data_IF_976249194733
#
_entry.id   IF_976249194733
#
_cell.length_a   1.000
_cell.length_b   1.000
_cell.length_c   1.000
_cell.angle_alpha   90.00
_cell.angle_beta   90.00
_cell.angle_gamma   90.00
#
_symmetry.space_group_name_H-M   'P 1'
#
loop_
_entity.id
_entity.type
_entity.pdbx_description
1 polymer ?
#
# COMPACT_ATOMS: atom_id res chain seq x y z
N UNK A 1 -12.79 -89.26 -45.48
CA UNK A 1 -13.46 -88.86 -44.17
C UNK A 1 -12.74 -88.00 -43.37
N UNK A 2 -12.49 -86.86 -43.46
CA UNK A 2 -11.47 -86.60 -42.68
C UNK A 2 -12.10 -85.03 -41.80
N UNK A 3 -12.90 -85.71 -40.52
CA UNK A 3 -13.13 -84.78 -39.22
C UNK A 3 -12.58 -83.66 -39.00
N UNK A 4 -12.50 -82.56 -38.89
CA UNK A 4 -11.64 -80.97 -38.38
C UNK A 4 -12.42 -80.86 -36.85
N UNK A 5 -11.68 -80.76 -36.19
CA UNK A 5 -11.87 -80.16 -35.05
C UNK A 5 -11.60 -79.07 -35.19
N UNK A 6 -12.95 -78.42 -34.66
CA UNK A 6 -12.53 -76.91 -34.68
C UNK A 6 -12.35 -76.43 -33.01
N UNK A 7 -11.11 -75.90 -32.50
CA UNK A 7 -10.62 -75.05 -31.76
C UNK A 7 -11.25 -73.72 -30.92
N UNK A 8 -11.77 -73.29 -30.25
CA UNK A 8 -12.31 -72.17 -29.91
C UNK A 8 -10.78 -71.97 -28.85
N UNK A 9 -10.75 -70.80 -29.26
CA UNK A 9 -9.67 -69.98 -28.63
C UNK A 9 -10.09 -68.97 -28.00
N UNK A 10 -10.46 -69.18 -26.87
CA UNK A 10 -11.04 -68.25 -25.61
C UNK A 10 -10.12 -66.88 -25.55
N UNK A 11 -9.99 -66.00 -25.83
CA UNK A 11 -8.85 -64.58 -26.04
C UNK A 11 -9.36 -64.67 -24.89
N UNK A 12 -8.88 -63.58 -23.77
CA UNK A 12 -8.44 -63.22 -22.63
C UNK A 12 -7.84 -61.39 -23.27
N UNK A 13 -9.70 -60.87 -22.85
CA UNK A 13 -9.06 -59.42 -22.93
C UNK A 13 -8.92 -58.85 -21.72
N UNK A 14 -7.67 -58.44 -21.99
CA UNK A 14 -6.89 -57.86 -20.59
C UNK A 14 -7.56 -56.35 -20.56
N UNK A 15 -8.27 -56.18 -19.86
CA UNK A 15 -8.81 -54.41 -19.84
C UNK A 15 -7.69 -54.14 -19.02
N UNK A 16 -7.21 -53.20 -19.25
CA UNK A 16 -5.72 -52.03 -18.45
C UNK A 16 -6.63 -51.37 -18.59
N UNK A 17 -7.27 -51.10 -17.44
CA UNK A 17 -7.65 -50.14 -16.58
C UNK A 17 -6.75 -48.77 -15.95
N UNK A 18 -6.46 -48.14 -16.98
CA UNK A 18 -5.03 -47.39 -16.59
C UNK A 18 -6.06 -46.24 -15.71
N UNK A 19 -5.27 -46.24 -14.47
CA UNK A 19 -6.17 -45.38 -13.55
C UNK A 19 -5.10 -44.22 -13.20
N UNK A 20 -5.77 -43.54 -13.69
CA UNK A 20 -4.56 -41.61 -13.58
C UNK A 20 -5.43 -41.58 -12.60
N UNK A 21 -4.23 -41.71 -11.36
CA UNK A 21 -4.09 -40.41 -10.32
C UNK A 21 -3.48 -39.18 -10.58
N UNK A 22 -4.67 -38.71 -11.09
CA UNK A 22 -4.77 -37.68 -11.05
C UNK A 22 -3.82 -36.89 -9.67
N UNK A 23 -2.97 -36.71 -9.78
CA UNK A 23 -2.07 -35.72 -8.63
C UNK A 23 -2.76 -34.23 -8.79
N UNK A 24 -3.60 -34.22 -7.99
CA UNK A 24 -4.14 -32.91 -7.54
C UNK A 24 -2.95 -32.17 -6.75
N UNK A 25 -2.22 -31.33 -7.61
CA UNK A 25 -1.43 -30.50 -7.31
C UNK A 25 -2.42 -29.85 -6.13
N UNK A 26 -2.10 -30.25 -5.15
CA UNK A 26 -2.82 -29.11 -3.92
C UNK A 26 -1.42 -28.31 -3.67
N UNK A 27 -1.67 -27.04 -4.17
CA UNK A 27 -1.72 -25.48 -4.31
C UNK A 27 -1.94 -25.50 -2.85
N UNK A 28 -1.30 -25.99 -1.67
CA UNK A 28 -1.14 -25.13 -0.56
C UNK A 28 -0.60 -23.41 -1.02
N UNK A 29 -1.56 -23.18 -0.14
CA UNK A 29 -1.17 -21.16 -0.12
C UNK A 29 0.63 -21.23 0.21
N UNK A 30 1.11 -21.37 -0.90
CA UNK A 30 2.91 -21.57 -0.37
C UNK A 30 2.82 -20.56 0.42
N UNK A 31 3.79 -20.21 1.17
CA UNK A 31 4.26 -19.79 2.00
C UNK A 31 5.07 -18.47 0.85
N UNK A 32 4.26 -17.52 0.14
CA UNK A 32 4.54 -16.62 -1.18
C UNK A 32 5.78 -15.70 -0.35
N UNK A 33 6.51 -15.79 0.03
CA UNK A 33 7.72 -14.61 0.34
C UNK A 33 7.18 -13.06 0.60
N UNK A 34 6.89 -12.22 0.99
CA UNK A 34 6.55 -10.80 1.58
C UNK A 34 7.32 -10.33 -0.04
N UNK A 35 6.93 -9.77 -1.07
CA UNK A 35 7.72 -9.07 -2.29
C UNK A 35 7.83 -7.48 -2.60
N UNK A 36 6.37 -6.98 -1.87
CA UNK A 36 5.91 -5.52 -1.56
C UNK A 36 6.96 -4.90 -1.02
N UNK A 37 7.22 -3.74 -1.54
CA UNK A 37 7.60 -2.69 -0.32
C UNK A 37 6.79 -1.57 -0.46
N UNK A 38 6.16 -0.89 0.73
CA UNK A 38 5.71 -0.26 1.38
C UNK A 38 6.68 1.14 1.91
N UNK A 39 6.04 2.10 1.52
CA UNK A 39 6.79 3.45 1.49
C UNK A 39 5.16 4.16 2.29
N UNK A 40 5.51 4.37 3.77
CA UNK A 40 4.34 5.84 4.49
C UNK A 40 5.05 6.85 4.41
N UNK A 41 4.11 7.72 4.04
CA UNK A 41 4.42 9.13 4.25
C UNK A 41 3.55 9.94 5.01
N UNK A 42 4.25 10.68 6.41
CA UNK A 42 3.22 11.47 7.85
C UNK A 42 3.56 12.84 6.49
N UNK A 43 2.17 13.28 6.32
CA UNK A 43 2.12 15.20 6.32
C UNK A 43 2.09 15.76 7.65
N UNK A 44 3.23 16.56 8.13
CA UNK A 44 3.28 17.07 9.09
C UNK A 44 3.04 18.72 9.53
N UNK A 45 2.84 19.30 8.07
CA UNK A 45 2.38 20.79 8.23
C UNK A 45 1.52 20.60 8.88
N UNK A 46 1.35 21.78 9.30
CA UNK A 46 0.49 23.10 9.60
C UNK A 46 -1.34 22.87 8.98
N UNK A 47 -1.26 23.14 7.56
CA UNK A 47 -2.52 22.80 7.25
C UNK A 47 -3.29 21.73 7.75
N UNK A 48 -2.27 20.37 7.15
CA UNK A 48 -3.18 18.92 7.91
C UNK A 48 -3.51 18.90 9.47
N UNK A 49 -2.63 19.40 9.76
CA UNK A 49 -2.84 20.20 11.38
C UNK A 49 -4.04 20.65 11.72
N UNK A 50 -4.21 21.48 10.89
CA UNK A 50 -5.24 22.43 11.43
C UNK A 50 -6.87 21.96 10.79
N UNK A 51 -6.90 20.61 10.21
CA UNK A 51 -7.87 19.91 9.82
C UNK A 51 -8.72 19.33 11.08
N UNK A 52 -7.31 19.14 11.76
CA UNK A 52 -8.37 18.31 13.38
C UNK A 52 -7.50 16.09 13.03
N UNK A 53 -7.74 16.56 11.83
CA UNK A 53 -7.65 15.02 11.23
C UNK A 53 -5.92 14.14 11.88
N UNK A 54 -4.83 15.67 11.80
CA UNK A 54 -3.89 14.78 12.27
C UNK A 54 -3.27 13.37 12.98
N UNK A 55 -4.21 14.04 14.51
CA UNK A 55 -4.15 13.07 15.65
C UNK A 55 -4.59 11.36 15.12
N UNK A 56 -5.93 11.67 14.57
CA UNK A 56 -6.59 10.25 13.74
C UNK A 56 -6.00 9.87 13.14
N UNK A 57 -5.57 10.73 12.11
CA UNK A 57 -4.52 9.73 11.17
C UNK A 57 -2.98 9.05 11.80
N UNK A 58 -2.30 9.24 12.97
CA UNK A 58 -1.55 8.44 13.53
C UNK A 58 -1.95 7.66 14.19
N UNK A 59 -3.19 7.59 14.98
CA UNK A 59 -3.89 6.58 15.55
C UNK A 59 -3.96 5.63 14.47
N UNK A 60 -4.89 5.96 13.07
CA UNK A 60 -5.07 5.23 11.98
C UNK A 60 -3.95 4.18 11.74
N UNK A 61 -2.88 4.90 11.07
CA UNK A 61 -1.52 4.89 10.86
C UNK A 61 -0.84 3.36 11.62
N UNK A 62 -1.12 3.37 13.30
CA UNK A 62 -0.51 2.66 14.12
C UNK A 62 -1.41 1.20 13.47
N UNK A 63 -2.60 0.81 13.51
CA UNK A 63 -3.73 -0.24 13.46
C UNK A 63 -3.40 -0.46 11.98
N UNK A 64 -2.69 0.83 10.92
CA UNK A 64 -2.66 0.10 9.34
C UNK A 64 -1.28 -0.60 9.65
N UNK A 65 -0.20 -0.14 10.56
CA UNK A 65 1.32 -0.62 10.47
C UNK A 65 1.15 -2.25 10.84
N UNK A 66 0.89 -2.32 12.30
CA UNK A 66 0.29 -3.41 13.44
C UNK A 66 -0.59 -4.62 11.87
N UNK A 67 -1.86 -4.09 11.54
CA UNK A 67 -2.42 -4.91 10.10
C UNK A 67 -1.85 -5.72 9.39
N UNK A 68 -0.95 -4.91 8.54
CA UNK A 68 0.32 -5.28 7.76
C UNK A 68 1.80 -6.03 8.23
N UNK A 69 2.13 -5.87 9.27
CA UNK A 69 2.97 -6.60 10.00
C UNK A 69 2.04 -8.07 10.32
N UNK A 70 1.30 -8.32 10.64
CA UNK A 70 1.17 -9.15 11.56
C UNK A 70 -0.50 -10.10 10.03
N UNK A 71 -0.54 -9.68 9.24
CA UNK A 71 -1.69 -9.72 8.03
C UNK A 71 -2.71 -10.10 8.23
N UNK A 72 -3.61 -9.16 8.97
CA UNK A 72 -4.89 -9.37 9.65
C UNK A 72 -5.69 -9.08 8.54
N UNK A 73 -6.49 -9.54 8.40
CA UNK A 73 -7.85 -9.04 7.11
C UNK A 73 -7.60 -8.78 5.73
N UNK A 74 -6.45 -10.42 5.33
CA UNK A 74 -5.64 -10.11 4.04
C UNK A 74 -4.69 -9.42 4.04
N UNK A 75 -4.38 -8.15 4.73
CA UNK A 75 -3.72 -7.54 4.18
C UNK A 75 -2.20 -8.05 4.62
N UNK A 76 -1.13 -7.66 3.47
CA UNK A 76 -0.12 -8.70 3.76
C UNK A 76 1.06 -7.73 3.57
N UNK A 77 1.86 -8.69 4.60
CA UNK A 77 2.95 -8.24 4.85
C UNK A 77 3.94 -7.77 3.81
N UNK A 78 4.65 -6.43 4.11
CA UNK A 78 5.79 -6.18 3.09
C UNK A 78 7.00 -6.51 3.31
N UNK A 79 7.98 -6.83 2.90
CA UNK A 79 8.93 -7.17 2.38
C UNK A 79 10.06 -6.25 3.14
N UNK A 80 10.01 -5.44 2.62
CA UNK A 80 10.22 -3.59 3.18
C UNK A 80 9.27 -2.95 3.63
N UNK A 81 9.20 -2.19 4.76
CA UNK A 81 8.23 -1.06 4.84
C UNK A 81 9.39 0.40 5.25
N UNK A 82 9.01 1.44 5.21
CA UNK A 82 10.04 2.65 5.61
C UNK A 82 8.91 3.83 5.89
N UNK A 83 9.06 4.54 7.02
CA UNK A 83 7.64 5.67 7.41
C UNK A 83 8.62 6.74 7.34
N UNK A 84 8.61 8.05 7.01
CA UNK A 84 8.94 9.10 7.21
C UNK A 84 8.42 10.66 6.54
N UNK A 85 8.44 11.82 6.82
CA UNK A 85 7.62 12.95 7.09
C UNK A 85 7.65 13.19 5.52
N UNK A 86 6.21 14.27 5.26
CA UNK A 86 6.34 14.57 3.74
C UNK A 86 6.60 15.91 4.13
N UNK A 87 7.46 17.03 3.13
CA UNK A 87 7.51 18.30 3.53
C UNK A 87 8.32 18.56 4.76
N UNK A 88 8.80 19.89 4.79
CA UNK A 88 9.13 20.31 6.08
C UNK A 88 9.93 21.86 6.09
N UNK A 89 10.95 22.05 6.93
CA UNK A 89 11.35 23.66 6.81
C UNK A 89 12.21 23.76 5.15
N UNK A 90 13.06 22.50 5.51
CA UNK A 90 14.16 22.91 4.12
C UNK A 90 13.66 21.80 3.29
N UNK A 91 13.40 21.95 1.83
CA UNK A 91 13.09 21.02 0.38
C UNK A 91 14.61 20.07 0.92
N UNK A 92 15.55 20.52 1.18
CA UNK A 92 17.06 19.70 1.04
C UNK A 92 16.95 18.95 2.51
N UNK A 93 16.47 19.14 3.61
CA UNK A 93 16.88 18.74 4.46
C UNK A 93 16.72 16.95 4.75
N UNK A 94 18.04 16.03 4.94
CA UNK A 94 17.63 14.56 4.62
C UNK A 94 16.60 14.23 5.72
N UNK A 95 15.38 13.63 5.15
CA UNK A 95 14.18 12.69 5.76
C UNK A 95 14.84 11.54 6.18
N UNK A 96 14.25 11.26 8.09
CA UNK A 96 14.59 9.43 8.65
C UNK A 96 13.59 9.13 7.91
N UNK A 97 14.15 7.89 7.55
CA UNK A 97 13.06 6.95 6.97
C UNK A 97 13.38 5.85 7.90
N UNK A 98 11.99 5.12 8.78
CA UNK A 98 12.06 4.62 9.97
C UNK A 98 11.78 3.21 9.27
N UNK A 99 12.57 2.23 9.30
CA UNK A 99 12.23 1.01 8.04
C UNK A 99 11.60 0.03 9.53
N UNK A 100 11.12 -0.93 8.75
CA UNK A 100 10.15 -2.61 8.87
C UNK A 100 10.38 -3.03 10.79
N UNK A 101 11.77 -2.98 10.79
CA UNK A 101 11.96 -3.21 12.04
C UNK A 101 11.85 -2.52 13.28
N UNK A 102 11.73 -1.49 13.25
CA UNK A 102 11.00 0.12 14.20
C UNK A 102 10.07 -0.19 14.60
N UNK A 103 9.01 -1.10 14.40
CA UNK A 103 7.73 -1.34 14.36
C UNK A 103 7.32 -3.27 14.43
N UNK A 104 8.44 -3.90 14.31
CA UNK A 104 7.70 -5.46 14.38
C UNK A 104 7.53 -5.69 15.24
N UNK A 105 8.19 -5.65 16.55
CA UNK A 105 7.72 -6.22 17.89
C UNK A 105 7.20 -5.16 19.28
N UNK A 106 6.41 -4.30 18.42
CA UNK A 106 5.52 -3.11 18.80
C UNK A 106 4.17 -3.84 18.66
N UNK A 107 3.25 -3.33 19.84
CA UNK A 107 2.12 -3.41 19.84
C UNK A 107 1.32 -2.15 19.03
N UNK A 108 0.27 -1.73 19.28
CA UNK A 108 -0.46 -0.68 18.42
C UNK A 108 -0.29 0.78 19.23
N UNK A 109 -0.45 1.11 20.93
CA UNK A 109 0.18 1.84 21.14
C UNK A 109 1.08 2.39 21.19
N UNK A 110 2.30 1.40 20.93
CA UNK A 110 3.83 1.85 21.14
C UNK A 110 4.12 2.01 19.58
N UNK A 111 3.83 1.70 18.70
CA UNK A 111 3.43 2.10 17.18
C UNK A 111 2.84 3.98 17.31
N UNK A 112 1.82 3.57 17.76
CA UNK A 112 1.57 5.46 17.85
C UNK A 112 2.09 5.92 18.74
N UNK A 113 2.52 5.75 19.52
CA UNK A 113 3.68 6.61 20.34
C UNK A 113 4.96 6.97 20.05
N UNK A 114 5.24 5.95 19.10
CA UNK A 114 6.74 6.06 18.11
C UNK A 114 6.13 6.92 16.97
N UNK A 115 5.03 6.85 16.53
CA UNK A 115 5.27 8.07 15.14
C UNK A 115 4.72 9.43 16.02
N UNK A 116 3.68 9.45 16.90
CA UNK A 116 3.54 11.05 17.50
C UNK A 116 5.28 11.53 17.99
N UNK A 117 6.17 10.92 18.57
CA UNK A 117 7.39 11.40 19.05
C UNK A 117 8.35 11.82 17.82
N UNK A 118 8.38 11.10 16.21
CA UNK A 118 8.90 10.76 15.22
C UNK A 118 8.39 12.42 14.48
N UNK A 119 7.02 12.61 14.30
CA UNK A 119 6.11 13.27 13.60
C UNK A 119 5.44 14.46 14.36
N UNK A 120 6.42 14.98 15.45
CA UNK A 120 5.30 16.14 15.94
C UNK A 120 4.74 17.18 15.07
N UNK A 121 3.64 17.50 15.20
CA UNK A 121 3.28 18.65 14.22
C UNK A 121 4.29 20.10 14.25
N UNK A 122 4.31 20.45 13.13
CA UNK A 122 5.21 21.36 12.56
C UNK A 122 4.40 22.02 11.51
N UNK A 123 5.13 23.32 11.70
CA UNK A 123 4.44 24.65 10.88
C UNK A 123 5.39 24.31 9.79
N UNK A 124 5.69 23.82 9.13
CA UNK A 124 6.23 23.23 7.66
C UNK A 124 4.98 23.08 6.21
N UNK A 125 6.10 23.74 5.08
CA UNK A 125 5.42 23.57 3.76
C UNK A 125 5.17 22.13 3.61
N UNK A 126 4.17 21.66 2.61
CA UNK A 126 4.19 20.44 2.08
C UNK A 126 4.51 20.31 1.13
N UNK A 127 6.07 19.96 1.07
CA UNK A 127 6.58 19.79 -0.83
C UNK A 127 6.79 18.05 -0.71
N UNK A 128 5.74 17.83 -1.83
CA UNK A 128 6.04 16.40 -1.98
C UNK A 128 6.93 15.90 -2.54
N UNK A 129 7.42 16.41 -3.65
CA UNK A 129 8.72 16.27 -4.27
C UNK A 129 9.86 15.71 -3.79
N UNK A 130 11.12 16.53 -3.20
CA UNK A 130 11.87 15.60 -1.84
C UNK A 130 11.32 14.61 -1.63
N UNK A 131 10.27 14.23 -1.12
CA UNK A 131 9.71 12.85 -0.68
C UNK A 131 9.85 11.82 -1.02
N UNK A 132 9.18 12.22 -2.99
CA UNK A 132 9.31 11.18 -4.27
C UNK A 132 10.44 11.03 -4.42
N UNK A 133 11.94 12.06 -4.69
CA UNK A 133 12.79 11.64 -4.89
C UNK A 133 13.93 10.83 -4.02
N UNK A 134 13.20 11.01 -2.93
CA UNK A 134 14.16 9.74 -1.63
C UNK A 134 13.22 8.86 -1.28
N UNK A 135 12.13 8.54 -1.96
CA UNK A 135 11.58 7.01 -1.98
C UNK A 135 12.19 6.54 -3.70
N UNK A 136 12.59 7.64 -4.38
CA UNK A 136 12.96 6.79 -5.84
C UNK A 136 14.38 6.48 -5.38
N UNK A 137 15.50 7.22 -4.17
CA UNK A 137 16.69 6.86 -4.06
C UNK A 137 16.79 4.92 -3.69
N UNK A 138 15.91 5.36 -2.63
CA UNK A 138 16.35 4.35 -1.37
C UNK A 138 15.93 3.00 -2.43
N UNK A 139 14.41 2.69 -3.13
CA UNK A 139 14.51 2.16 -4.06
C UNK A 139 15.52 1.36 -4.90
N UNK A 140 16.16 2.50 -5.51
CA UNK A 140 16.97 2.23 -6.48
C UNK A 140 18.70 1.73 -5.51
N UNK A 141 19.19 2.57 -4.53
CA UNK A 141 20.21 1.46 -3.67
C UNK A 141 20.46 0.66 -3.17
N UNK A 142 18.99 0.12 -2.77
CA UNK A 142 18.04 -1.25 -1.96
C UNK A 142 18.09 -2.10 -3.12
N UNK A 143 17.98 -2.18 -4.47
CA UNK A 143 17.57 -2.75 -5.48
C UNK A 143 16.14 -3.44 -5.43
N UNK A 144 15.28 -2.73 -5.17
CA UNK A 144 13.81 -2.73 -5.04
C UNK A 144 13.20 -2.74 -6.23
N UNK A 145 13.35 -2.35 -6.95
CA UNK A 145 13.17 -1.84 -8.39
C UNK A 145 11.96 -3.24 -9.19
N UNK A 146 12.10 -4.83 -9.19
CA UNK A 146 11.33 -5.83 -9.30
C UNK A 146 10.53 -5.54 -8.73
N UNK A 147 10.53 -5.37 -7.32
CA UNK A 147 9.12 -5.52 -6.25
C UNK A 147 7.87 -4.39 -6.41
N UNK A 148 6.96 -4.51 -6.76
CA UNK A 148 5.61 -4.12 -6.34
C UNK A 148 6.09 -3.02 -5.42
N UNK A 149 5.84 -1.56 -5.81
CA UNK A 149 5.92 -0.80 -4.79
C UNK A 149 4.54 0.30 -4.47
N UNK A 150 4.41 0.42 -3.14
CA UNK A 150 3.27 0.77 -2.43
C UNK A 150 3.50 1.84 -1.46
N UNK A 151 3.32 2.85 -2.09
CA UNK A 151 3.76 4.68 -1.23
C UNK A 151 2.22 5.28 -0.45
N UNK A 152 2.11 5.22 0.60
CA UNK A 152 0.58 5.53 1.28
C UNK A 152 1.10 7.04 2.42
N UNK A 153 0.39 7.91 1.91
CA UNK A 153 0.62 8.98 2.65
C UNK A 153 -0.94 9.50 3.15
N UNK A 154 -0.59 9.73 4.46
CA UNK A 154 -1.90 10.87 5.13
C UNK A 154 -1.76 12.03 5.21
N UNK A 155 -2.32 12.98 4.73
CA UNK A 155 -2.17 14.65 4.26
C UNK A 155 -3.95 14.87 3.39
N UNK A 156 -3.78 16.06 4.04
CA UNK A 156 -5.00 16.51 3.29
C UNK A 156 -4.84 17.13 2.31
N UNK A 157 -3.28 16.61 1.25
CA UNK A 157 -3.40 16.52 0.02
C UNK A 157 -2.90 18.08 -0.55
N UNK A 158 -3.14 18.70 0.07
CA UNK A 158 -2.89 20.41 -0.45
C UNK A 158 -1.35 20.63 -0.15
N UNK A 159 -0.54 20.86 -1.65
CA UNK A 159 0.73 20.96 -1.75
C UNK A 159 1.02 22.29 -1.59
N UNK A 160 2.33 22.90 -0.80
CA UNK A 160 2.77 23.90 -0.89
C UNK A 160 3.87 23.98 -0.93
N UNK A 161 4.37 25.00 -1.91
CA UNK A 161 6.12 25.05 -2.42
C UNK A 161 6.80 26.28 -1.97
N UNK A 162 7.81 26.56 -1.40
CA UNK A 162 8.72 27.80 -0.93
C UNK A 162 8.95 28.71 -2.23
N UNK A 163 9.26 28.25 -3.26
CA UNK A 163 9.18 28.78 -4.68
C UNK A 163 8.03 28.40 -5.55
N UNK A 164 7.22 29.29 -5.84
CA UNK A 164 6.22 29.19 -7.24
C UNK A 164 7.31 29.86 -8.36
N UNK A 165 7.87 28.75 -8.83
CA UNK A 165 7.96 28.98 -10.25
C UNK A 165 6.95 29.95 -10.75
N UNK A 166 7.16 31.20 -10.80
CA UNK A 166 6.44 32.01 -11.68
C UNK A 166 6.18 31.61 -12.85
N UNK A 167 5.41 30.78 -13.56
CA UNK A 167 4.68 30.29 -14.54
C UNK A 167 3.45 31.47 -14.68
N UNK A 168 3.77 32.34 -15.27
CA UNK A 168 2.56 33.54 -16.08
C UNK A 168 1.24 32.50 -16.33
N UNK A 169 0.46 32.46 -15.47
CA UNK A 169 -0.90 31.74 -15.73
C UNK A 169 -1.51 30.92 -14.86
N UNK A 170 -2.89 31.04 -14.80
CA UNK A 170 -3.49 30.10 -14.08
C UNK A 170 -3.46 28.94 -14.10
N UNK A 171 -2.45 28.47 -13.95
CA UNK A 171 -1.56 26.82 -13.78
C UNK A 171 -1.93 26.57 -12.26
N UNK A 172 -2.60 25.16 -12.20
CA UNK A 172 -2.90 24.84 -10.73
C UNK A 172 -1.59 24.28 -9.81
N UNK A 173 -1.40 24.71 -8.85
CA UNK A 173 -0.23 24.62 -8.56
C UNK A 173 0.25 22.82 -8.30
N UNK A 174 -0.75 21.99 -8.32
CA UNK A 174 -0.47 20.85 -8.75
C UNK A 174 -0.09 20.07 -9.94
N UNK A 175 0.24 20.83 -10.55
CA UNK A 175 0.81 20.82 -11.67
C UNK A 175 2.91 20.85 -11.34
N UNK A 176 3.00 21.54 -10.42
CA UNK A 176 4.71 21.42 -9.98
C UNK A 176 4.72 20.31 -9.22
N UNK A 177 3.95 19.39 -9.21
CA UNK A 177 4.11 18.08 -8.01
C UNK A 177 4.79 17.11 -9.38
N UNK A 178 5.89 16.69 -9.11
CA UNK A 178 7.05 15.89 -9.77
C UNK A 178 6.51 14.67 -9.46
N UNK A 179 5.99 13.42 -10.20
CA UNK A 179 6.22 11.73 -10.33
C UNK A 179 7.25 11.32 -10.86
N UNK A 180 7.70 11.92 -11.28
CA UNK A 180 8.93 11.33 -12.61
C UNK A 180 9.75 10.35 -11.76
N UNK A 181 10.11 10.99 -11.02
CA UNK A 181 11.21 9.83 -9.93
C UNK A 181 10.63 8.58 -9.65
N UNK A 182 9.21 8.53 -9.81
CA UNK A 182 8.42 7.37 -9.45
C UNK A 182 7.74 6.11 -10.60
N UNK A 183 8.07 6.76 -11.83
CA UNK A 183 7.50 6.54 -12.90
C UNK A 183 8.46 5.26 -13.34
N UNK A 184 9.48 4.89 -13.10
CA UNK A 184 9.91 3.93 -13.38
C UNK A 184 10.44 2.69 -12.73
N UNK A 185 10.01 3.27 -11.19
CA UNK A 185 10.93 2.29 -9.93
C UNK A 185 10.24 1.41 -10.02
N UNK A 186 8.50 0.93 -10.69
CA UNK A 186 8.10 -0.43 -10.69
C UNK A 186 7.03 -0.44 -11.48
N UNK A 187 7.17 -1.60 -12.15
CA UNK A 187 5.53 -1.70 -13.31
C UNK A 187 4.41 -1.69 -12.13
N UNK A 188 4.35 -2.09 -10.97
CA UNK A 188 3.38 -1.53 -10.58
C UNK A 188 3.54 -0.53 -9.27
N UNK A 189 3.68 0.79 -9.42
CA UNK A 189 4.25 1.70 -8.48
C UNK A 189 2.67 2.69 -7.74
N UNK A 190 2.09 2.37 -6.88
CA UNK A 190 0.49 2.98 -6.55
C UNK A 190 1.15 3.78 -5.48
N UNK A 191 0.36 4.92 -5.41
CA UNK A 191 0.35 5.93 -4.92
C UNK A 191 -1.03 6.28 -4.26
N UNK A 192 -0.90 6.27 -2.25
CA UNK A 192 -2.03 6.31 -2.06
C UNK A 192 -2.57 7.61 -1.30
N UNK A 193 -3.15 7.82 -1.58
CA UNK A 193 -3.53 9.90 -0.53
C UNK A 193 -4.61 9.28 -0.12
N UNK A 194 -4.54 9.42 1.93
CA UNK A 194 -5.71 9.48 2.84
C UNK A 194 -5.70 10.52 3.00
N UNK A 195 -6.78 10.53 4.06
CA UNK A 195 -7.47 12.01 4.55
C UNK A 195 -7.54 13.05 3.48
N UNK A 196 -7.59 13.29 2.27
CA UNK A 196 -7.61 14.42 1.39
C UNK A 196 -8.82 14.91 1.42
N UNK A 197 -9.31 16.13 1.28
CA UNK A 197 -10.94 16.97 0.93
C UNK A 197 -10.90 16.10 -0.51
N UNK A 198 -12.22 16.44 -0.69
CA UNK A 198 -12.97 15.93 -2.31
C UNK A 198 -12.22 16.98 -3.30
N UNK A 199 -12.07 17.99 -2.97
CA UNK A 199 -11.89 19.12 -4.01
C UNK A 199 -9.99 18.74 -3.97
N UNK A 200 -9.24 18.40 -2.89
CA UNK A 200 -8.06 18.25 -3.04
C UNK A 200 -7.80 17.23 -4.24
N UNK A 201 -8.43 15.46 -3.65
CA UNK A 201 -8.27 14.34 -4.52
C UNK A 201 -8.67 14.85 -6.09
N UNK A 202 -9.54 15.46 -6.49
CA UNK A 202 -9.80 15.99 -7.89
C UNK A 202 -8.55 16.42 -8.38
N UNK A 203 -8.27 17.49 -7.76
CA UNK A 203 -7.10 18.38 -8.04
C UNK A 203 -5.87 17.03 -8.52
N UNK A 204 -5.32 16.41 -7.46
CA UNK A 204 -4.82 15.48 -7.68
C UNK A 204 -4.67 14.57 -8.82
N UNK A 205 -5.78 14.22 -9.22
CA UNK A 205 -6.56 12.97 -10.45
C UNK A 205 -6.49 14.00 -11.51
N UNK A 206 -6.73 15.28 -11.65
CA UNK A 206 -6.73 15.98 -12.97
C UNK A 206 -5.68 16.89 -13.29
N UNK A 207 -4.41 17.31 -12.55
CA UNK A 207 -4.06 18.29 -12.64
C UNK A 207 -2.49 17.86 -12.42
N UNK A 208 -2.04 16.64 -11.68
CA UNK A 208 -0.73 16.10 -11.21
C UNK A 208 -0.43 14.86 -12.24
N UNK A 209 0.25 15.54 -13.41
CA UNK A 209 1.26 14.77 -14.32
C UNK A 209 1.69 13.31 -13.85
N UNK A 210 1.18 12.17 -14.65
CA UNK A 210 1.42 10.82 -14.45
C UNK A 210 1.68 10.28 -15.46
N UNK A 211 2.12 8.92 -15.45
CA UNK A 211 2.12 8.22 -16.03
C UNK A 211 1.53 6.93 -16.26
N UNK A 212 2.89 6.48 -15.73
CA UNK A 212 2.82 4.83 -15.11
C UNK A 212 2.38 5.01 -13.46
N UNK A 213 2.40 5.53 -12.69
CA UNK A 213 1.99 5.89 -11.44
C UNK A 213 0.42 5.63 -11.31
N UNK A 214 -0.06 5.27 -10.34
CA UNK A 214 -1.74 4.73 -9.78
C UNK A 214 -1.64 5.07 -9.33
N UNK A 215 -2.83 6.38 -8.98
CA UNK A 215 -2.91 7.55 -7.94
C UNK A 215 -4.72 7.11 -7.24
N UNK A 216 -4.71 7.01 -5.82
CA UNK A 216 -5.41 6.76 -5.42
C UNK A 216 -5.85 7.82 -4.78
N UNK A 217 -7.13 7.98 -3.90
CA UNK A 217 -7.48 8.95 -3.09
C UNK A 217 -8.59 8.70 -2.46
N UNK A 218 -8.06 8.76 -0.71
CA UNK A 218 -9.14 8.28 -0.14
C UNK A 218 -10.11 9.51 0.94
N UNK A 219 -11.07 9.64 0.50
CA UNK A 219 -11.85 10.88 1.46
C UNK A 219 -11.72 11.23 2.81
N UNK A 220 -11.39 12.37 3.63
CA UNK A 220 -11.13 12.97 4.70
C UNK A 220 -12.30 12.30 5.37
N UNK A 221 -13.87 12.13 5.22
CA UNK A 221 -15.08 11.81 5.40
C UNK A 221 -14.87 10.10 5.89
N UNK A 222 -14.77 9.51 4.64
CA UNK A 222 -14.10 8.14 4.56
C UNK A 222 -13.19 7.89 5.66
N UNK A 223 -12.44 8.13 5.85
CA UNK A 223 -10.80 7.77 6.80
C UNK A 223 -11.55 7.93 8.21
N UNK A 224 -12.44 9.58 8.31
CA UNK A 224 -12.66 9.03 9.85
C UNK A 224 -13.73 8.30 10.32
N UNK A 225 -14.39 6.91 9.33
CA UNK A 225 -15.39 6.07 9.80
C UNK A 225 -14.63 4.66 10.19
N UNK A 226 -13.15 4.32 10.09
CA UNK A 226 -12.71 3.51 10.70
C UNK A 226 -12.47 3.29 12.00
N UNK A 227 -12.83 4.39 13.19
CA UNK A 227 -12.47 4.39 14.55
C UNK A 227 -14.44 3.38 14.47
N UNK A 228 -15.20 3.65 13.51
CA UNK A 228 -16.59 2.98 14.21
C UNK A 228 -16.39 1.15 13.42
N UNK A 229 -15.46 0.83 13.12
CA UNK A 229 -15.10 -0.32 12.55
C UNK A 229 -14.26 -1.14 14.04
N UNK A 230 -13.94 -0.20 14.78
CA UNK A 230 -13.05 -1.03 16.22
C UNK A 230 -14.26 -1.72 17.31
N UNK A 231 -13.98 -2.61 17.64
CA UNK A 231 -14.76 -3.36 18.41
C UNK A 231 -14.65 -3.34 19.76
N UNK A 232 -15.37 -2.76 20.59
CA UNK A 232 -14.71 -2.37 21.97
C UNK A 232 -15.53 -3.99 22.79
N UNK A 233 -14.01 -4.56 23.45
CA UNK A 233 -14.18 -5.66 24.38
C UNK A 233 -13.63 -6.92 23.21
N UNK A 234 -13.37 -6.46 21.87
CA UNK A 234 -12.30 -7.64 21.46
C UNK A 234 -11.42 -8.45 22.40
N UNK A 235 -11.00 -9.70 22.10
CA UNK A 235 -10.08 -10.03 22.87
C UNK A 235 -8.89 -9.68 22.73
N UNK A 236 -8.41 -9.68 21.39
CA UNK A 236 -7.41 -9.49 20.22
C UNK A 236 -7.51 -8.51 19.67
N UNK A 237 -5.97 -7.67 18.98
CA UNK A 237 -6.39 -7.24 17.55
C UNK A 237 -6.54 -7.88 16.87
N UNK A 238 -6.05 -8.74 16.66
CA UNK A 238 -6.70 -10.19 15.58
C UNK A 238 -7.60 -10.38 15.25
N UNK A 239 -9.03 -10.25 16.52
CA UNK A 239 -10.12 -10.35 16.40
C UNK A 239 -10.70 -8.89 15.64
N UNK A 240 -10.21 -8.54 15.07
CA UNK A 240 -11.14 -6.73 14.85
C UNK A 240 -11.48 -6.86 13.66
N UNK A 241 -11.85 -8.20 12.83
CA UNK A 241 -12.29 -8.35 11.57
C UNK A 241 -13.38 -7.46 10.87
N UNK A 242 -14.35 -6.61 11.22
CA UNK A 242 -14.04 -5.52 10.89
C UNK A 242 -13.35 -4.49 10.48
N UNK A 243 -12.79 -4.06 11.26
CA UNK A 243 -11.67 -2.78 10.75
C UNK A 243 -10.47 -3.38 9.91
N UNK A 244 -9.86 -4.65 9.94
CA UNK A 244 -8.85 -5.34 8.71
C UNK A 244 -9.97 -4.94 7.56
N UNK A 245 -11.21 -5.78 7.54
CA UNK A 245 -11.92 -5.46 6.06
C UNK A 245 -12.00 -4.27 6.12
N UNK A 246 -12.13 -3.08 6.91
CA UNK A 246 -12.68 -2.05 6.29
C UNK A 246 -11.28 -1.47 5.90
N UNK A 247 -9.94 -1.50 6.72
CA UNK A 247 -8.91 -1.01 5.98
C UNK A 247 -8.77 -1.67 4.55
N UNK A 248 -8.71 -2.68 4.29
CA UNK A 248 -8.49 -3.58 2.56
C UNK A 248 -9.57 -2.86 1.99
N UNK A 249 -10.23 -2.77 2.43
CA UNK A 249 -11.88 -2.43 1.30
C UNK A 249 -11.59 -0.75 0.86
N UNK A 250 -11.09 0.09 2.16
CA UNK A 250 -11.07 1.53 1.44
C UNK A 250 -9.83 2.13 1.38
N UNK A 251 -8.71 1.32 1.89
CA UNK A 251 -7.26 2.01 1.84
C UNK A 251 -6.12 1.21 0.89
N UNK A 252 -6.20 -0.71 1.06
CA UNK A 252 -5.25 -1.21 1.15
C UNK A 252 -5.93 -2.22 -0.54
N UNK A 253 -7.15 -1.25 -0.96
CA UNK A 253 -7.79 -2.34 -1.88
C UNK A 253 -7.05 -2.58 -3.61
N UNK A 254 -7.14 -3.88 -4.01
CA UNK A 254 -6.21 -3.80 -5.19
C UNK A 254 -7.69 -3.96 -6.35
N UNK A 255 -7.46 -2.50 -7.62
CA UNK A 255 -8.11 -2.78 -8.42
C UNK A 255 -7.68 -3.97 -9.31
N UNK A 256 -8.53 -4.87 -9.09
CA UNK A 256 -8.50 -5.96 -10.08
C UNK A 256 -8.41 -5.56 -11.80
N UNK A 257 -7.78 -5.32 -12.48
CA UNK A 257 -7.33 -5.35 -13.79
C UNK A 257 -8.14 -6.28 -14.37
N UNK A 258 -9.99 -5.95 -14.77
CA UNK A 258 -11.04 -6.50 -15.24
C UNK A 258 -10.14 -6.55 -16.76
N UNK A 259 -9.53 -7.70 -17.11
CA UNK A 259 -8.74 -8.03 -18.61
C UNK A 259 -9.72 -7.76 -19.76
N UNK A 260 -9.60 -6.89 -20.54
CA UNK A 260 -9.53 -6.64 -21.84
C UNK A 260 -8.91 -7.41 -22.49
#
# INVERSE_FOLDING_TARGET
MKRYRLSVAAGLGAVFILSIVGSGCNLQPGNRKPRTTMFIGVDASGSFHGTGDYDHALTFLSYYIYGHLHELGDLKKPRNMFVAAVGGKDPNEPKAFHPIHDFTDKDIPEIEAALRAWFPPQDSLTDFNPFFRQVARIVKERNLILAPVNLVIVTDGVPDFRVRHASSGSESIYQEIDLSPLEYLSRKMTLRLTYVSPKAGEQWRRDVPRRRVRLWTVDAEVMRGWEEQVQPGAVSHASQDKLWTWIKDNVDYRVRSIGR
#
